data_IF_744538235280
#
_entry.id   IF_744538235280
#
_cell.length_a   1.000
_cell.length_b   1.000
_cell.length_c   1.000
_cell.angle_alpha   90.00
_cell.angle_beta   90.00
_cell.angle_gamma   90.00
#
_symmetry.space_group_name_H-M   'P 1'
#
loop_
_entity.id
_entity.type
_entity.pdbx_description
1 polymer ?
#
# COMPACT_ATOMS: atom_id res chain seq x y z
N UNK A 1 -12.38 7.70 -11.65
CA UNK A 1 -12.18 7.35 -12.85
C UNK A 1 -11.97 5.71 -13.36
N UNK A 2 -12.37 4.61 -13.81
CA UNK A 2 -11.96 3.38 -14.71
C UNK A 2 -11.16 3.88 -15.47
N UNK A 3 -9.52 3.79 -15.55
CA UNK A 3 -8.71 3.91 -16.58
C UNK A 3 -9.10 2.76 -17.72
N UNK A 4 -9.43 3.23 -18.41
CA UNK A 4 -9.73 2.05 -19.96
C UNK A 4 -8.01 1.31 -20.26
N UNK A 5 -8.09 0.26 -19.30
CA UNK A 5 -6.79 -0.43 -19.84
C UNK A 5 -6.47 -1.18 -21.17
N UNK A 6 -5.98 -0.55 -22.27
CA UNK A 6 -5.81 -1.68 -23.29
C UNK A 6 -5.12 -3.25 -22.26
N UNK A 7 -5.62 -3.78 -22.46
CA UNK A 7 -5.25 -5.34 -21.69
C UNK A 7 -5.00 -6.40 -23.26
N UNK A 8 -3.20 -6.34 -23.53
CA UNK A 8 -3.02 -7.18 -24.56
C UNK A 8 -3.66 -8.90 -24.03
N UNK A 9 -3.99 -9.29 -24.72
CA UNK A 9 -4.16 -11.01 -24.28
C UNK A 9 -2.47 -11.50 -24.33
N UNK A 10 -2.68 -12.21 -22.96
CA UNK A 10 -1.54 -12.94 -22.92
C UNK A 10 -0.69 -12.49 -21.59
N UNK A 11 -0.86 -11.42 -21.23
CA UNK A 11 0.04 -10.31 -19.89
C UNK A 11 -1.01 -10.28 -18.75
N UNK A 12 -0.62 -11.01 -17.70
CA UNK A 12 -1.43 -10.53 -16.57
C UNK A 12 -1.00 -9.50 -16.31
N UNK A 13 -1.63 -8.83 -15.45
CA UNK A 13 -1.79 -7.43 -14.98
C UNK A 13 -1.82 -7.95 -13.18
N UNK A 14 -1.64 -7.13 -12.41
CA UNK A 14 -1.80 -7.42 -11.04
C UNK A 14 -1.77 -6.16 -9.95
N UNK A 15 -2.13 -6.62 -8.70
CA UNK A 15 -1.86 -5.36 -7.51
C UNK A 15 -1.27 -5.58 -6.50
N UNK A 16 -0.06 -4.62 -6.26
CA UNK A 16 0.61 -4.17 -4.91
C UNK A 16 -0.25 -3.15 -4.35
N UNK A 17 0.29 -3.58 -2.82
CA UNK A 17 -0.21 -2.64 -1.82
C UNK A 17 1.15 -2.61 -1.24
N UNK A 18 1.22 -0.48 -1.10
CA UNK A 18 2.02 -0.19 0.03
C UNK A 18 1.57 0.37 0.98
N UNK A 19 2.18 0.28 2.31
CA UNK A 19 1.55 0.88 3.20
C UNK A 19 2.74 1.67 3.97
N UNK A 20 2.50 2.97 4.60
CA UNK A 20 3.19 3.73 5.68
C UNK A 20 2.49 3.60 6.93
N UNK A 21 3.14 3.18 7.61
CA UNK A 21 2.32 2.96 9.06
C UNK A 21 2.47 4.04 10.15
N UNK A 22 1.35 4.49 10.48
CA UNK A 22 1.25 5.57 11.38
C UNK A 22 0.70 5.65 12.41
N UNK A 23 0.71 5.55 13.89
CA UNK A 23 -0.21 5.91 14.89
C UNK A 23 -0.62 7.22 15.71
N UNK A 24 -0.11 8.20 16.32
CA UNK A 24 -0.54 9.40 16.98
C UNK A 24 -0.10 10.80 16.07
N UNK A 25 -1.30 11.51 15.64
CA UNK A 25 -0.80 12.35 14.77
C UNK A 25 -0.68 12.21 13.57
N UNK A 26 -0.38 10.90 12.99
CA UNK A 26 -0.23 10.69 11.42
C UNK A 26 -1.30 9.58 11.31
N UNK A 27 -1.49 9.90 10.04
CA UNK A 27 -2.70 8.57 9.25
C UNK A 27 -1.60 7.37 8.40
N UNK A 28 -1.51 6.29 9.13
CA UNK A 28 -1.53 4.96 7.98
C UNK A 28 -2.06 5.05 6.65
N UNK A 29 -1.55 5.28 5.52
CA UNK A 29 -1.67 5.36 4.60
C UNK A 29 -1.46 3.88 3.79
N UNK A 30 -2.58 3.47 2.66
CA UNK A 30 -1.99 1.93 1.83
C UNK A 30 -2.47 3.01 0.21
N UNK A 31 -1.47 2.75 -0.10
CA UNK A 31 -1.54 2.89 -1.69
C UNK A 31 -1.90 1.42 -2.81
N UNK A 32 -2.85 1.86 -3.33
CA UNK A 32 -2.98 0.68 -4.15
C UNK A 32 -2.54 0.68 -5.63
N UNK A 33 -1.73 -0.29 -5.89
CA UNK A 33 -0.88 -0.01 -7.49
C UNK A 33 -1.43 -0.90 -8.19
N UNK A 34 -1.56 -1.14 -9.40
CA UNK A 34 -1.64 -1.78 -10.30
C UNK A 34 -0.80 -1.79 -11.40
N UNK A 35 0.25 -2.86 -11.49
CA UNK A 35 1.10 -3.57 -12.74
C UNK A 35 1.15 -4.00 -13.48
N UNK A 36 1.85 -3.29 -14.76
CA UNK A 36 0.81 -4.25 -16.04
C UNK A 36 2.41 -4.18 -16.65
N UNK A 37 2.81 -5.05 -17.53
CA UNK A 37 3.76 -4.78 -18.35
C UNK A 37 3.15 -4.04 -19.52
N UNK A 38 4.07 -3.46 -20.28
CA UNK A 38 4.03 -2.94 -21.46
C UNK A 38 5.28 -3.51 -22.47
N UNK A 39 5.17 -3.32 -23.76
CA UNK A 39 6.35 -3.62 -24.79
C UNK A 39 8.42 -3.87 -23.76
N UNK A 40 8.46 -2.91 -23.39
CA UNK A 40 9.73 -3.10 -22.66
C UNK A 40 9.74 -2.72 -21.26
N UNK A 41 9.04 -2.33 -20.77
CA UNK A 41 8.94 -2.48 -19.24
C UNK A 41 7.33 -2.64 -18.28
N UNK A 42 7.76 -2.52 -16.88
CA UNK A 42 6.63 -2.61 -16.47
C UNK A 42 6.11 -1.24 -15.90
N UNK A 43 4.34 -1.02 -16.05
CA UNK A 43 4.12 0.52 -16.20
C UNK A 43 3.16 0.63 -14.44
N UNK A 44 2.83 1.35 -13.71
CA UNK A 44 2.13 1.44 -12.42
C UNK A 44 0.93 2.26 -12.35
N UNK A 45 -0.23 2.31 -12.07
CA UNK A 45 -1.24 2.99 -12.36
C UNK A 45 -1.62 2.74 -10.64
N UNK A 46 -1.15 4.21 -9.94
CA UNK A 46 -1.93 4.40 -8.52
C UNK A 46 -3.63 3.92 -8.99
N UNK A 47 -4.18 3.12 -8.57
CA UNK A 47 -5.49 2.97 -8.68
C UNK A 47 -6.77 3.72 -7.30
N UNK A 48 -5.93 3.73 -5.57
CA UNK A 48 -6.62 4.28 -5.12
C UNK A 48 -5.61 4.11 -4.24
N UNK A 49 -5.89 5.24 -3.12
CA UNK A 49 -5.04 5.90 -2.12
C UNK A 49 -6.47 5.26 -0.68
N UNK A 50 -6.00 4.61 0.86
CA UNK A 50 -7.03 4.83 1.96
C UNK A 50 -6.47 5.12 2.66
N UNK A 51 -6.80 5.13 3.53
CA UNK A 51 -6.23 6.31 5.12
C UNK A 51 -7.05 4.93 6.15
N UNK A 52 -6.05 4.28 7.06
CA UNK A 52 -6.32 3.46 7.79
C UNK A 52 -6.67 3.72 9.11
N UNK A 53 -7.51 3.05 9.84
CA UNK A 53 -7.85 3.66 11.21
C UNK A 53 -8.12 4.71 11.61
N UNK A 54 -9.30 5.41 10.67
CA UNK A 54 -9.78 6.75 10.86
C UNK A 54 -9.66 7.34 12.04
N UNK A 55 -10.78 6.29 12.66
CA UNK A 55 -12.18 6.79 13.96
C UNK A 55 -11.90 6.09 15.34
N UNK A 56 -11.15 5.19 15.39
CA UNK A 56 -10.04 4.67 16.73
C UNK A 56 -8.94 4.63 17.68
N UNK A 57 -8.81 5.39 18.46
CA UNK A 57 -8.39 5.89 19.41
C UNK A 57 -7.56 4.78 20.05
N UNK A 58 -8.30 3.58 20.81
CA UNK A 58 -7.69 2.92 21.23
C UNK A 58 -7.12 1.58 20.87
N UNK A 59 -7.58 1.17 19.91
CA UNK A 59 -7.04 0.13 19.16
C UNK A 59 -6.79 0.04 17.42
N UNK A 60 -5.94 1.33 17.35
CA UNK A 60 -5.22 1.53 16.54
C UNK A 60 -5.13 0.51 15.33
N UNK A 61 -3.56 -0.46 15.47
CA UNK A 61 -3.11 -1.25 14.82
C UNK A 61 -4.11 -2.39 14.70
N UNK A 62 -4.76 -2.48 15.36
CA UNK A 62 -5.95 -3.77 14.83
C UNK A 62 -6.89 -3.53 14.31
N UNK A 63 -7.37 -2.42 14.74
CA UNK A 63 -8.35 -1.76 13.55
C UNK A 63 -7.51 -1.34 11.67
N UNK A 64 -6.33 -1.20 12.05
CA UNK A 64 -5.08 -0.64 10.44
C UNK A 64 -5.07 -2.15 10.11
N UNK A 65 -5.28 -2.76 10.51
CA UNK A 65 -4.91 -4.49 10.16
C UNK A 65 -6.33 -5.01 9.61
N UNK A 66 -7.13 -5.18 10.04
CA UNK A 66 -8.38 -5.53 10.11
C UNK A 66 -8.56 -5.14 8.38
N UNK A 67 -8.51 -3.75 8.11
CA UNK A 67 -8.84 -2.94 6.87
C UNK A 67 -7.90 -3.08 6.23
N UNK A 68 -6.79 -3.39 6.49
CA UNK A 68 -5.78 -3.85 5.01
C UNK A 68 -5.81 -5.09 5.04
N UNK A 69 -6.44 -6.27 5.68
CA UNK A 69 -6.88 -7.44 5.18
C UNK A 69 -8.08 -7.64 4.13
N UNK A 70 -8.78 -6.58 5.28
CA UNK A 70 -10.07 -6.58 3.81
C UNK A 70 -9.98 -5.67 2.32
N UNK A 71 -8.77 -4.81 2.24
CA UNK A 71 -7.99 -4.54 0.73
C UNK A 71 -7.61 -5.45 0.23
N UNK A 72 -6.61 -6.25 1.20
CA UNK A 72 -6.30 -8.18 0.68
C UNK A 72 -6.97 -8.81 -0.15
N UNK A 73 -8.24 -8.93 0.61
CA UNK A 73 -9.10 -9.61 -0.17
C UNK A 73 -9.93 -8.88 -1.28
N UNK A 74 -9.99 -7.77 -1.01
CA UNK A 74 -10.79 -6.97 -2.38
C UNK A 74 -9.83 -7.00 -3.57
N UNK A 75 -8.24 -6.70 -3.49
CA UNK A 75 -7.94 -6.73 -4.37
C UNK A 75 -7.08 -7.76 -4.92
N UNK A 76 -6.87 -8.73 -4.17
CA UNK A 76 -5.84 -10.18 -4.37
C UNK A 76 -4.53 -9.56 -4.72
N UNK A 77 -3.76 -8.75 -3.73
CA UNK A 77 -2.68 -8.17 -4.29
C UNK A 77 -1.55 -9.30 -4.47
N UNK A 78 -0.90 -9.21 -5.17
CA UNK A 78 0.70 -10.31 -5.43
C UNK A 78 1.57 -9.74 -4.35
N UNK A 79 1.98 -8.87 -4.09
CA UNK A 79 2.50 -8.17 -2.26
C UNK A 79 1.90 -7.15 -2.02
N UNK A 80 2.40 -6.94 -0.25
CA UNK A 80 1.78 -5.95 0.11
C UNK A 80 3.67 -5.85 0.83
N UNK A 81 3.71 -4.41 0.23
CA UNK A 81 5.12 -3.53 1.21
C UNK A 81 4.81 -2.98 2.29
N UNK A 82 5.34 -3.19 3.42
CA UNK A 82 5.04 -2.42 4.72
C UNK A 82 6.55 -1.45 5.21
N UNK A 83 6.43 -0.46 5.21
CA UNK A 83 7.33 0.22 5.98
C UNK A 83 7.41 -0.40 7.46
N UNK A 84 8.17 -1.40 8.31
CA UNK A 84 8.57 -2.26 9.09
C UNK A 84 9.49 -1.41 9.98
N UNK A 85 9.84 -0.32 9.85
CA UNK A 85 10.67 0.38 10.77
C UNK A 85 9.91 1.03 12.02
N UNK A 86 10.28 1.18 13.24
CA UNK A 86 10.02 1.61 14.75
C UNK A 86 7.92 0.83 14.79
N UNK A 87 7.46 1.37 14.59
CA UNK A 87 6.03 1.28 14.61
C UNK A 87 5.49 0.36 13.93
N UNK A 88 6.18 0.05 12.43
CA UNK A 88 5.84 -0.74 11.76
C UNK A 88 6.11 -2.02 12.11
N UNK A 89 6.85 -2.39 13.14
CA UNK A 89 6.94 -4.27 13.63
C UNK A 89 5.85 -4.21 14.28
N UNK A 90 5.71 -3.21 15.02
CA UNK A 90 3.90 -3.79 15.85
C UNK A 90 2.55 -4.04 14.69
N UNK A 91 2.90 -3.33 14.10
CA UNK A 91 1.75 -3.51 12.69
C UNK A 91 2.20 -4.97 11.91
N UNK A 92 3.71 -5.20 11.55
CA UNK A 92 4.11 -6.31 10.93
C UNK A 92 3.49 -7.81 11.92
N UNK A 93 3.61 -7.67 13.33
CA UNK A 93 3.47 -8.95 14.40
C UNK A 93 2.26 -8.94 14.10
N UNK A 94 0.79 -8.25 13.85
CA UNK A 94 -0.45 -8.29 14.26
C UNK A 94 -0.81 -8.81 12.66
N UNK A 95 -0.19 -8.71 11.64
CA UNK A 95 -0.29 -8.87 10.06
C UNK A 95 -0.18 -10.48 9.87
N UNK A 96 0.49 -11.25 11.19
CA UNK A 96 0.78 -12.49 11.02
C UNK A 96 0.11 -13.23 12.04
N UNK A 97 -1.11 -13.04 12.18
CA UNK A 97 -1.99 -13.53 13.26
C UNK A 97 -3.22 -13.67 12.28
N UNK A 98 -4.19 -14.49 12.80
CA UNK A 98 -5.49 -14.67 12.25
C UNK A 98 -6.27 -13.31 12.56
N UNK A 99 -6.95 -12.33 12.06
CA UNK A 99 -7.63 -11.39 12.74
C UNK A 99 -9.24 -11.55 12.59
N UNK A 100 -10.05 -11.66 13.78
CA UNK A 100 -11.29 -11.54 13.51
C UNK A 100 -11.79 -10.44 12.94
N UNK A 101 -12.93 -10.22 12.26
CA UNK A 101 -13.68 -9.41 11.43
C UNK A 101 -14.99 -9.40 12.31
N UNK A 102 -15.32 -8.35 13.08
CA UNK A 102 -16.75 -8.98 13.88
C UNK A 102 -17.96 -8.18 13.37
N UNK A 103 -17.56 -7.03 12.35
CA UNK A 103 -18.75 -6.43 11.24
C UNK A 103 -19.49 -7.69 9.82
N UNK A 104 -18.24 -8.81 9.46
CA UNK A 104 -19.00 -9.49 8.32
C UNK A 104 -18.48 -11.07 9.35
N UNK A 105 -18.27 -11.35 10.63
CA UNK A 105 -18.22 -12.15 11.11
C UNK A 105 -18.03 -13.69 10.72
N UNK A 106 -16.33 -13.34 10.49
CA UNK A 106 -15.96 -14.05 10.09
C UNK A 106 -14.13 -13.94 10.55
N UNK A 107 -13.22 -15.02 9.98
CA UNK A 107 -11.88 -14.47 10.30
C UNK A 107 -11.32 -14.67 9.31
N UNK A 108 -10.49 -13.35 9.50
CA UNK A 108 -9.06 -13.57 7.99
C UNK A 108 -8.28 -13.59 8.10
N UNK A 109 -7.18 -14.18 7.29
CA UNK A 109 -6.10 -15.16 7.43
C UNK A 109 -4.69 -14.40 8.24
N UNK A 110 -3.71 -15.54 8.39
CA UNK A 110 -2.44 -14.53 8.80
C UNK A 110 -1.77 -15.01 7.24
N UNK A 111 -0.86 -13.65 7.63
CA UNK A 111 0.13 -13.38 6.13
C UNK A 111 1.21 -13.45 6.71
N UNK A 112 2.31 -13.82 5.82
CA UNK A 112 3.73 -14.48 6.21
C UNK A 112 4.68 -13.34 4.77
N UNK A 113 5.62 -13.06 5.43
CA UNK A 113 6.89 -12.51 4.73
C UNK A 113 7.55 -12.99 4.02
N UNK A 114 7.94 -12.53 2.89
CA UNK A 114 8.53 -13.22 1.96
C UNK A 114 9.96 -12.86 2.22
N UNK A 115 10.17 -12.09 2.49
CA UNK A 115 11.67 -11.37 2.39
C UNK A 115 12.16 -11.28 4.01
N UNK A 116 11.63 -11.97 5.25
CA UNK A 116 12.43 -11.36 6.70
C UNK A 116 12.05 -13.00 7.39
N UNK A 117 13.57 -13.44 7.23
CA UNK A 117 14.10 -14.31 8.15
C UNK A 117 13.44 -14.59 9.34
N UNK A 118 13.21 -13.46 10.22
CA UNK A 118 12.97 -13.27 11.27
C UNK A 118 11.85 -13.64 11.90
N UNK A 119 10.88 -14.09 11.10
CA UNK A 119 9.53 -13.58 10.59
C UNK A 119 9.53 -15.36 10.48
N UNK A 120 10.14 -15.92 10.21
CA UNK A 120 9.79 -17.46 9.60
C UNK A 120 9.23 -18.40 11.24
N UNK A 121 10.13 -18.41 12.10
CA UNK A 121 9.88 -19.21 13.26
C UNK A 121 8.61 -18.82 14.45
N UNK A 122 8.05 -17.36 13.91
CA UNK A 122 6.86 -17.15 14.55
C UNK A 122 5.78 -16.43 13.69
N UNK A 123 5.52 -16.58 12.36
CA UNK A 123 4.49 -16.97 11.12
C UNK A 123 4.21 -18.22 11.21
N UNK A 124 2.80 -18.43 10.77
CA UNK A 124 2.62 -19.66 10.78
C UNK A 124 2.56 -20.31 9.57
N UNK A 125 2.99 -21.70 9.92
CA UNK A 125 3.27 -22.91 9.00
C UNK A 125 1.77 -22.73 7.67
N UNK A 126 2.72 -22.42 6.96
CA UNK A 126 1.55 -22.67 5.36
C UNK A 126 0.65 -21.19 4.85
N UNK A 127 0.87 -20.46 5.88
CA UNK A 127 0.40 -19.02 5.65
C UNK A 127 1.25 -18.41 4.00
N UNK A 128 0.06 -17.51 3.47
CA UNK A 128 0.56 -17.72 1.73
C UNK A 128 1.56 -15.92 2.20
N UNK A 129 2.41 -15.99 1.86
CA UNK A 129 3.69 -15.08 2.10
C UNK A 129 3.96 -14.06 0.89
N UNK A 130 2.89 -13.31 1.46
CA UNK A 130 2.76 -12.18 0.27
C UNK A 130 3.17 -10.61 1.35
N UNK A 131 3.29 -10.60 2.40
CA UNK A 131 4.19 -9.46 3.08
C UNK A 131 5.42 -9.26 2.83
N UNK A 132 5.89 -7.47 2.58
CA UNK A 132 7.35 -7.37 2.26
C UNK A 132 7.79 -6.18 2.89
N UNK A 133 8.68 -6.66 3.11
CA UNK A 133 9.09 -5.80 4.84
C UNK A 133 10.32 -4.88 4.38
N UNK A 134 9.84 -3.48 4.47
CA UNK A 134 11.22 -2.94 4.07
C UNK A 134 11.66 -1.98 5.50
N UNK A 135 12.80 -2.21 5.88
CA UNK A 135 13.92 -1.76 6.97
C UNK A 135 14.46 -0.55 6.11
N UNK A 136 13.83 0.13 5.87
CA UNK A 136 14.20 1.58 4.93
C UNK A 136 15.64 2.66 5.60
N UNK A 137 16.70 2.21 5.14
CA UNK A 137 18.01 2.86 5.85
C UNK A 137 18.05 4.25 4.78
N UNK A 138 19.16 4.97 4.59
CA UNK A 138 19.68 6.61 4.23
C UNK A 138 19.82 5.45 3.02
N UNK A 139 20.65 4.60 2.46
CA UNK A 139 21.07 4.31 1.11
C UNK A 139 19.65 3.97 0.80
N UNK A 140 18.77 2.96 0.89
CA UNK A 140 17.80 2.29 0.42
C UNK A 140 16.26 3.72 0.38
N UNK A 141 16.40 4.99 1.14
CA UNK A 141 15.66 5.81 0.79
C UNK A 141 16.02 6.27 -0.45
N UNK A 142 17.08 6.62 -0.90
CA UNK A 142 18.22 7.27 -1.68
C UNK A 142 17.92 6.49 -2.98
N UNK A 143 17.85 5.16 -2.85
CA UNK A 143 17.90 4.36 -4.08
C UNK A 143 16.31 4.23 -4.88
N UNK A 144 15.57 4.45 -3.58
CA UNK A 144 13.59 4.33 -3.91
C UNK A 144 13.60 5.85 -4.59
N UNK A 145 14.29 6.64 -3.86
CA UNK A 145 13.39 8.01 -4.57
C UNK A 145 14.16 8.09 -5.97
N UNK A 146 15.16 7.81 -6.23
CA UNK A 146 15.80 7.81 -7.46
C UNK A 146 15.29 7.11 -8.54
N UNK A 147 14.73 6.05 -8.36
CA UNK A 147 14.04 4.93 -9.13
C UNK A 147 12.79 5.86 -8.68
N UNK A 148 12.08 6.28 -8.16
CA UNK A 148 10.72 6.99 -8.66
C UNK A 148 10.56 8.02 -9.55
N UNK A 149 11.93 8.81 -8.87
CA UNK A 149 11.98 9.69 -9.81
C UNK A 149 12.17 9.44 -11.69
N UNK A 150 13.21 8.32 -12.04
CA UNK A 150 13.07 7.84 -12.84
C UNK A 150 11.99 7.17 -13.49
N UNK A 151 11.09 6.70 -12.84
CA UNK A 151 9.88 6.02 -13.11
C UNK A 151 8.41 6.96 -13.52
N UNK A 152 8.63 8.34 -13.04
CA UNK A 152 7.73 9.63 -13.01
C UNK A 152 8.42 10.35 -14.38
N UNK A 153 9.38 10.71 -14.76
CA UNK A 153 10.28 11.36 -15.35
C UNK A 153 9.66 10.65 -16.98
N UNK A 154 9.94 9.13 -16.60
CA UNK A 154 9.46 8.54 -18.08
C UNK A 154 7.77 7.60 -18.59
N UNK A 155 7.26 8.21 -17.16
CA UNK A 155 6.05 8.30 -17.64
C UNK A 155 5.17 6.40 -17.41
N UNK A 156 6.30 5.91 -16.82
CA UNK A 156 5.57 4.67 -16.49
C UNK A 156 4.74 4.41 -15.31
N UNK A 157 4.69 5.75 -13.95
CA UNK A 157 4.15 5.77 -13.66
C UNK A 157 2.76 6.75 -13.67
N UNK A 158 1.42 6.57 -13.38
CA UNK A 158 0.08 7.03 -13.36
C UNK A 158 -0.45 6.94 -11.87
N UNK A 159 -0.49 8.75 -11.42
CA UNK A 159 -1.44 9.08 -10.10
C UNK A 159 -2.55 9.13 -10.91
N UNK A 160 -3.66 9.04 -9.90
CA UNK A 160 -5.12 9.33 -9.44
C UNK A 160 -5.63 10.61 -10.49
N UNK A 161 -4.53 11.49 -10.36
CA UNK A 161 -5.41 13.02 -11.01
C UNK A 161 -3.90 13.70 -11.95
N UNK A 162 -4.19 14.18 -12.74
CA UNK A 162 -3.23 14.69 -13.71
C UNK A 162 -2.74 16.09 -12.83
N UNK A 163 -1.48 17.17 -12.73
CA UNK A 163 -0.90 18.00 -12.22
C UNK A 163 -2.00 19.16 -12.78
N UNK A 164 -1.95 19.15 -13.27
CA UNK A 164 -3.72 20.35 -13.81
C UNK A 164 -5.17 20.30 -13.40
N UNK A 165 -5.38 18.64 -12.92
CA UNK A 165 -6.35 18.95 -12.09
C UNK A 165 -6.14 18.99 -10.15
N UNK A 166 -4.91 18.74 -10.02
CA UNK A 166 -4.72 19.08 -8.72
C UNK A 166 -4.44 20.40 -8.35
N UNK A 167 -3.93 20.74 -9.50
CA UNK A 167 -3.99 22.61 -9.19
C UNK A 167 -5.20 23.43 -9.54
N UNK A 168 -6.03 22.87 -10.02
CA UNK A 168 -7.56 23.29 -10.12
C UNK A 168 -7.82 23.02 -8.91
N UNK A 169 -7.72 21.96 -8.34
CA UNK A 169 -8.56 21.41 -7.01
C UNK A 169 -8.10 22.24 -5.88
N UNK A 170 -7.14 22.38 -5.73
CA UNK A 170 -6.00 22.98 -4.76
C UNK A 170 -6.56 24.80 -4.81
N UNK A 171 -6.69 25.25 -5.69
CA UNK A 171 -6.93 26.63 -6.30
C UNK A 171 -8.14 26.72 -5.84
N UNK A 172 -9.33 26.03 -5.76
CA UNK A 172 -10.39 25.73 -5.07
C UNK A 172 -11.02 25.43 -4.06
N UNK A 173 -10.26 25.17 -3.03
CA UNK A 173 -9.94 25.22 -1.68
C UNK A 173 -9.77 26.02 -1.00
N UNK A 174 -10.15 26.80 0.47
CA UNK A 174 -10.22 27.84 1.24
C UNK A 174 -8.42 27.73 1.76
N UNK A 175 -7.78 27.23 1.26
CA UNK A 175 -6.43 26.93 1.87
C UNK A 175 -5.50 27.82 0.71
N UNK A 176 -6.11 26.96 -0.81
CA UNK A 176 -5.59 27.95 -1.81
C UNK A 176 -5.80 28.92 -1.90
N UNK A 177 -6.94 29.59 -1.71
CA UNK A 177 -7.56 30.80 -1.85
C UNK A 177 -6.49 31.58 -0.87
N UNK A 178 -6.15 31.62 -0.26
CA UNK A 178 -5.49 32.39 1.12
C UNK A 178 -3.75 32.51 0.54
N UNK A 179 -3.49 31.61 -0.51
CA UNK A 179 -1.97 31.54 -1.00
C UNK A 179 -1.99 32.75 -2.39
N UNK A 180 -3.10 33.54 -2.71
CA UNK A 180 -2.77 35.29 -3.44
C UNK A 180 -3.22 35.53 -2.91
#
# INVERSE_FOLDING_TARGET
PETHEIVREGIESFYLLAVDVARIGCQTVCVVIKVFPNDTEWHFNVVNIYILGKNDSEKVFDHQVLELKRLMEKFHPREVVIDINGLGVSFADLMIKETFDYERNIVLPAYGFSNRDEYEGIQPRGCEKILYGIKATGQINSDMHSTLFAKVYSGAIKFLISEQEAKVKLMSTKAGQKMK
#
